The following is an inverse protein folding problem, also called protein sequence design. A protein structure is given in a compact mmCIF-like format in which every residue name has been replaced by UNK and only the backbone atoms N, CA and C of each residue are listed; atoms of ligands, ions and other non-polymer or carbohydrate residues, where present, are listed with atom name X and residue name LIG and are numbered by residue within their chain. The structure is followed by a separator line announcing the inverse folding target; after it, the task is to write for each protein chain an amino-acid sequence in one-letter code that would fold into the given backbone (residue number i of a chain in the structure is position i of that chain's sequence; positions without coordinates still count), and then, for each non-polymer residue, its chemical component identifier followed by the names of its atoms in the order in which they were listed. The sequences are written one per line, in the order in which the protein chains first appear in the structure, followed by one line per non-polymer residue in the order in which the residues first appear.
data_IF_458621713487
#
_entry.id   IF_458621713487
#
_cell.length_a   1.000
_cell.length_b   1.000
_cell.length_c   1.000
_cell.angle_alpha   90.00
_cell.angle_beta   90.00
_cell.angle_gamma   90.00
#
_symmetry.space_group_name_H-M   'P 1'
#
loop_
_entity.id
_entity.type
_entity.pdbx_description
1 polymer ?
#
# COMPACT_ATOMS: atom_id res chain seq x y z
N UNK A 1 -23.88 -19.86 11.52
CA UNK A 1 -24.45 -18.81 10.77
C UNK A 1 -24.55 -17.79 11.51
N UNK A 2 -23.87 -16.64 11.15
CA UNK A 2 -24.39 -15.22 12.21
C UNK A 2 -25.17 -14.16 11.54
N UNK A 3 -25.86 -13.65 11.79
CA UNK A 3 -26.99 -12.84 10.93
C UNK A 3 -26.36 -11.59 10.73
N UNK A 4 -25.20 -11.44 11.69
CA UNK A 4 -24.08 -10.17 11.39
C UNK A 4 -24.30 -9.82 9.92
N UNK A 5 -23.24 -11.40 9.05
CA UNK A 5 -22.58 -11.44 8.33
C UNK A 5 -23.55 -11.36 7.36
N UNK A 6 -24.44 -12.19 7.84
CA UNK A 6 -26.11 -12.45 6.58
C UNK A 6 -26.53 -10.97 6.40
N UNK A 7 -26.30 -9.76 6.81
CA UNK A 7 -27.23 -8.54 6.34
C UNK A 7 -26.41 -7.61 5.19
N UNK A 8 -25.35 -7.96 5.04
CA UNK A 8 -24.76 -7.80 3.38
C UNK A 8 -25.03 -8.52 2.36
N UNK A 9 -25.39 -9.74 2.95
CA UNK A 9 -25.29 -10.69 1.49
C UNK A 9 -27.11 -10.48 1.36
N UNK A 10 -28.13 -10.50 2.37
CA UNK A 10 -29.32 -10.12 2.16
C UNK A 10 -29.54 -8.74 1.05
N UNK A 11 -28.87 -7.89 1.43
CA UNK A 11 -28.45 -6.14 1.16
C UNK A 11 -27.79 -6.64 -0.40
N UNK A 12 -27.45 -7.36 -0.93
CA UNK A 12 -26.18 -8.04 -2.51
C UNK A 12 -27.73 -8.25 -3.45
N UNK A 13 -28.73 -8.98 -2.32
CA UNK A 13 -29.81 -10.08 -3.15
C UNK A 13 -30.62 -8.64 -3.98
N UNK A 14 -30.95 -7.95 -2.86
CA UNK A 14 -31.98 -6.34 -2.90
C UNK A 14 -31.61 -5.59 -4.12
N UNK A 15 -30.54 -5.13 -4.28
CA UNK A 15 -29.69 -4.23 -5.27
C UNK A 15 -28.69 -4.53 -5.87
N UNK A 16 -27.63 -5.33 -5.82
CA UNK A 16 -26.37 -5.99 -6.57
C UNK A 16 -25.04 -5.57 -6.33
N UNK A 17 -25.30 -4.87 -5.09
CA UNK A 17 -24.50 -4.28 -4.58
C UNK A 17 -23.17 -4.15 -3.40
N UNK A 18 -22.15 -4.60 -3.54
CA UNK A 18 -21.25 -4.98 -2.32
C UNK A 18 -21.53 -3.85 -1.04
N UNK A 19 -22.10 -4.22 -0.09
CA UNK A 19 -22.03 -3.27 1.06
C UNK A 19 -21.57 -3.41 2.60
N UNK A 20 -20.93 -3.39 2.89
CA UNK A 20 -19.40 -3.84 4.34
C UNK A 20 -19.58 -2.81 4.84
N UNK A 21 -19.74 -3.14 5.90
CA UNK A 21 -19.39 -2.12 7.16
C UNK A 21 -18.45 -2.17 7.81
N UNK A 22 -17.68 -1.12 7.67
CA UNK A 22 -15.99 -1.29 8.59
C UNK A 22 -15.97 -2.44 9.84
N UNK A 23 -16.95 -2.54 10.07
CA UNK A 23 -17.30 -2.96 11.94
C UNK A 23 -17.06 -4.75 11.85
N UNK A 24 -17.26 -4.82 10.08
CA UNK A 24 -17.54 -6.44 9.97
C UNK A 24 -16.75 -7.06 9.24
N UNK A 25 -16.20 -8.36 9.37
CA UNK A 25 -15.05 -8.82 8.81
C UNK A 25 -15.39 -9.52 7.89
N UNK A 26 -14.69 -9.37 6.71
CA UNK A 26 -15.09 -9.22 5.25
C UNK A 26 -15.29 -11.02 4.83
N UNK A 27 -13.84 -11.98 5.93
CA UNK A 27 -14.36 -13.09 5.78
C UNK A 27 -15.51 -13.95 6.43
N UNK A 28 -16.15 -12.97 7.15
CA UNK A 28 -17.06 -13.82 7.64
C UNK A 28 -18.59 -13.38 6.39
N UNK A 29 -18.31 -12.29 5.95
CA UNK A 29 -19.27 -12.19 4.65
C UNK A 29 -19.40 -13.15 3.85
N UNK A 30 -17.89 -13.53 3.35
CA UNK A 30 -17.35 -14.78 2.51
C UNK A 30 -17.89 -16.44 2.82
N UNK A 31 -17.81 -16.26 4.09
CA UNK A 31 -18.36 -17.93 4.42
C UNK A 31 -19.76 -17.62 4.06
N UNK A 32 -20.95 -16.53 4.15
CA UNK A 32 -22.08 -16.85 4.60
C UNK A 32 -22.43 -16.95 2.72
N UNK A 33 -22.04 -15.77 2.03
CA UNK A 33 -21.79 -15.81 0.60
C UNK A 33 -21.45 -17.23 0.03
N UNK A 34 -20.28 -17.94 0.25
CA UNK A 34 -20.36 -19.43 0.13
C UNK A 34 -21.08 -20.62 0.35
N UNK A 35 -21.96 -20.06 1.64
CA UNK A 35 -23.24 -20.95 1.96
C UNK A 35 -24.17 -20.76 1.46
N UNK A 36 -24.43 -19.96 1.04
CA UNK A 36 -25.75 -19.23 0.14
C UNK A 36 -25.57 -19.55 -1.18
N UNK A 37 -24.44 -19.83 -1.81
CA UNK A 37 -24.00 -20.02 -3.47
C UNK A 37 -23.93 -19.40 -4.33
N UNK A 38 -23.70 -18.12 -3.61
CA UNK A 38 -23.93 -16.66 -4.54
C UNK A 38 -22.81 -16.08 -5.41
N UNK A 39 -22.36 -16.89 -6.43
CA UNK A 39 -21.20 -17.19 -7.18
C UNK A 39 -20.85 -14.99 -7.37
N UNK A 40 -21.23 -14.56 -7.66
CA UNK A 40 -20.86 -13.03 -8.26
C UNK A 40 -20.37 -12.57 -6.56
N UNK A 41 -21.32 -12.50 -5.79
CA UNK A 41 -20.75 -12.27 -4.29
C UNK A 41 -19.58 -12.78 -3.96
N UNK A 42 -19.41 -13.84 -3.63
CA UNK A 42 -18.15 -14.64 -3.74
C UNK A 42 -17.19 -13.94 -4.38
N UNK A 43 -17.35 -13.76 -5.83
CA UNK A 43 -16.42 -12.89 -6.57
C UNK A 43 -15.80 -11.51 -6.10
N UNK A 44 -16.85 -10.94 -5.81
CA UNK A 44 -16.55 -9.66 -5.41
C UNK A 44 -16.74 -9.27 -4.15
N UNK A 45 -16.48 -10.28 -2.94
CA UNK A 45 -15.87 -10.38 -1.79
C UNK A 45 -14.50 -10.49 -1.52
N UNK A 46 -13.63 -11.15 -2.29
CA UNK A 46 -12.60 -12.25 -2.32
C UNK A 46 -11.69 -10.76 -3.35
N UNK A 47 -12.22 -10.59 -4.03
CA UNK A 47 -11.68 -8.70 -5.09
C UNK A 47 -11.66 -8.00 -3.87
N UNK A 48 -12.36 -7.73 -3.02
CA UNK A 48 -12.27 -6.66 -1.97
C UNK A 48 -11.42 -6.92 -0.63
N UNK A 49 -11.40 -8.38 -0.39
CA UNK A 49 -10.05 -8.74 0.57
C UNK A 49 -9.00 -8.64 -0.03
N UNK A 50 -8.90 -9.01 -1.12
CA UNK A 50 -6.97 -9.03 -1.98
C UNK A 50 -7.13 -7.29 -2.23
N UNK A 51 -7.94 -6.50 -2.61
CA UNK A 51 -7.60 -4.87 -2.36
C UNK A 51 -6.85 -4.41 -1.20
N UNK A 52 -8.03 -5.11 -0.19
CA UNK A 52 -7.45 -4.76 1.18
C UNK A 52 -6.11 -4.91 1.79
N UNK A 53 -5.67 -6.25 0.90
CA UNK A 53 -3.61 -6.63 1.46
C UNK A 53 -3.03 -6.20 0.48
N UNK A 54 -3.36 -6.40 -0.51
CA UNK A 54 -2.36 -5.04 -1.82
C UNK A 54 -2.73 -3.80 -1.41
N UNK A 55 -3.64 -3.18 -0.62
CA UNK A 55 -2.79 -1.50 -0.49
C UNK A 55 -1.80 -1.31 0.13
N UNK A 56 -0.65 -1.19 -0.22
CA UNK A 56 0.10 -0.98 -0.06
C UNK A 56 0.48 -0.49 0.97
N UNK A 57 0.91 -0.96 2.23
CA UNK A 57 1.40 -0.40 3.62
C UNK A 57 1.84 1.19 3.36
N UNK A 58 1.18 1.96 3.36
CA UNK A 58 1.52 3.21 3.25
C UNK A 58 3.24 3.55 3.59
N UNK A 59 4.00 3.92 3.12
CA UNK A 59 5.24 4.18 3.47
C UNK A 59 6.56 3.16 3.46
N UNK A 60 6.25 2.10 2.52
CA UNK A 60 7.82 1.57 2.09
C UNK A 60 8.00 2.46 1.01
N UNK A 61 8.45 3.52 1.46
CA UNK A 61 9.46 4.42 0.35
C UNK A 61 10.35 4.15 -0.20
N UNK A 62 10.27 3.85 -1.35
CA UNK A 62 11.96 2.76 -1.81
C UNK A 62 12.62 4.15 -2.13
N UNK A 63 13.87 4.07 -0.95
CA UNK A 63 15.10 4.89 -1.00
C UNK A 63 15.91 4.78 -1.70
N UNK A 64 16.28 5.53 -2.76
CA UNK A 64 17.40 5.19 -4.15
C UNK A 64 18.78 6.22 -3.56
N UNK A 65 19.76 6.05 -3.58
CA UNK A 65 21.06 6.78 -3.37
C UNK A 65 21.51 6.55 -4.20
N UNK A 66 22.45 8.07 -4.46
CA UNK A 66 23.40 8.11 -5.39
C UNK A 66 24.76 8.42 -4.31
N UNK A 67 25.80 8.02 -5.06
CA UNK A 67 27.05 8.19 -5.15
C UNK A 67 27.87 9.70 -5.75
N UNK A 68 28.20 10.32 -5.82
CA UNK A 68 29.16 11.71 -5.98
C UNK A 68 30.19 11.60 -5.44
N UNK A 69 31.40 11.73 -6.72
CA UNK A 69 32.47 11.95 -6.29
C UNK A 69 33.26 13.29 -6.84
N UNK A 70 33.84 13.75 -6.07
CA UNK A 70 33.99 15.60 -6.22
C UNK A 70 35.64 15.77 -6.30
N UNK A 71 36.04 16.79 -6.40
CA UNK A 71 37.19 17.67 -6.22
C UNK A 71 36.56 18.32 -4.93
N UNK A 72 37.75 18.97 -3.73
CA UNK A 72 37.34 19.74 -2.82
C UNK A 72 36.90 21.05 -3.08
N UNK A 73 37.15 21.72 -4.30
CA UNK A 73 37.11 22.92 -5.18
C UNK A 73 35.84 23.36 -5.68
N UNK A 74 35.18 21.74 -5.76
CA UNK A 74 34.17 21.60 -6.54
C UNK A 74 32.75 21.80 -5.71
N UNK A 75 33.12 21.47 -4.07
CA UNK A 75 32.08 21.27 -3.42
C UNK A 75 30.75 22.10 -3.15
N UNK A 76 31.40 23.30 -3.20
CA UNK A 76 29.67 24.32 -2.96
C UNK A 76 29.08 24.24 -4.39
N UNK A 77 29.67 24.51 -5.38
CA UNK A 77 28.86 23.94 -6.83
C UNK A 77 28.27 23.04 -6.62
N UNK A 78 28.98 21.80 -6.48
CA UNK A 78 27.82 20.54 -6.53
C UNK A 78 26.59 20.36 -5.59
N UNK A 79 26.80 21.28 -4.09
CA UNK A 79 25.74 20.77 -3.18
C UNK A 79 24.36 22.28 -3.73
N UNK A 80 25.15 23.29 -4.34
CA UNK A 80 24.20 24.38 -4.62
C UNK A 80 23.80 23.67 -6.18
N UNK A 81 23.67 22.78 -6.70
CA UNK A 81 23.25 22.59 -7.71
C UNK A 81 22.19 21.06 -7.83
N UNK A 82 22.43 20.53 -6.46
CA UNK A 82 21.59 19.39 -6.23
C UNK A 82 19.94 19.50 -6.56
N UNK A 83 19.72 18.63 -7.35
CA UNK A 83 18.33 18.66 -8.02
C UNK A 83 17.18 18.42 -6.49
N UNK A 84 15.75 18.89 -6.55
CA UNK A 84 14.87 19.53 -5.33
C UNK A 84 14.72 18.16 -5.37
N UNK A 85 14.59 17.24 -6.14
CA UNK A 85 14.02 15.86 -5.22
C UNK A 85 14.82 14.82 -4.41
N UNK A 86 16.34 15.23 -4.56
CA UNK A 86 17.27 14.93 -3.65
C UNK A 86 17.75 15.03 -2.53
N UNK A 87 18.02 14.29 -1.06
CA UNK A 87 18.31 14.77 0.20
C UNK A 87 19.70 14.30 0.02
N UNK A 88 20.76 15.33 0.63
CA UNK A 88 21.68 14.90 1.22
C UNK A 88 22.23 13.92 2.62
N UNK A 89 22.68 13.08 1.99
CA UNK A 89 22.60 12.28 3.42
C UNK A 89 24.15 11.96 4.06
N UNK A 90 25.32 11.73 3.53
CA UNK A 90 26.50 11.94 4.06
C UNK A 90 27.81 12.48 3.08
N UNK A 91 28.59 13.11 3.72
CA UNK A 91 29.94 13.60 3.08
C UNK A 91 31.06 12.57 3.58
N UNK A 92 32.03 12.32 2.62
CA UNK A 92 33.12 11.50 3.23
C UNK A 92 34.42 11.82 2.52
N UNK A 93 35.27 12.50 3.64
CA UNK A 93 36.75 13.01 3.20
C UNK A 93 37.43 12.19 2.47
N UNK A 94 37.59 11.61 1.67
CA UNK A 94 38.82 10.66 0.99
C UNK A 94 39.99 11.31 1.06
N UNK A 95 40.49 11.89 2.15
CA UNK A 95 41.85 12.28 2.58
C UNK A 95 42.88 11.88 2.18
N UNK A 96 43.60 11.77 1.44
CA UNK A 96 45.35 11.23 1.32
C UNK A 96 45.74 11.39 2.43
N UNK A 97 46.37 10.65 3.44
CA UNK A 97 47.36 10.64 4.10
C UNK A 97 48.09 11.28 3.53
N UNK A 98 48.62 12.91 4.18
CA UNK A 98 50.29 13.24 4.19
C UNK A 98 50.35 14.17 5.27
#
# INVERSE_FOLDING_TARGET
RDPTYFSPVLNYLRHGKLVINNDIAEEGVLEEAEFYNITDLIRLVKERICLRETRPLKDSKKHVYRVLQFHEEELTQMVSTMSDGWKFEQLINIGSQY
#
